data_IF_085087669076
#
_entry.id   IF_085087669076
#
_cell.length_a   1.000
_cell.length_b   1.000
_cell.length_c   1.000
_cell.angle_alpha   90.00
_cell.angle_beta   90.00
_cell.angle_gamma   90.00
#
_symmetry.space_group_name_H-M   'P 1'
#
loop_
_entity.id
_entity.type
_entity.pdbx_description
1 polymer ?
#
# COMPACT_ATOMS: atom_id res chain seq x y z
N UNK A 1 2.25 -1.30 16.64
CA UNK A 1 2.98 -2.37 15.06
C UNK A 1 2.77 -1.31 14.16
N UNK A 2 3.26 -1.50 13.18
CA UNK A 2 3.47 -1.07 12.08
C UNK A 2 3.60 -1.85 10.69
N UNK A 3 2.46 -1.52 9.56
CA UNK A 3 2.30 -2.35 8.08
C UNK A 3 2.64 -1.66 6.84
N UNK A 4 3.40 -2.51 6.48
CA UNK A 4 3.92 -2.60 5.00
C UNK A 4 2.03 -3.01 4.00
N UNK A 5 2.05 -2.18 2.97
CA UNK A 5 1.01 -2.90 2.26
C UNK A 5 0.53 -2.38 1.20
N UNK A 6 0.68 -2.59 0.49
CA UNK A 6 -0.42 -2.68 -1.19
C UNK A 6 -1.69 -2.68 -1.43
N UNK A 7 -2.57 -1.72 -2.18
CA UNK A 7 -3.81 -1.35 -2.44
C UNK A 7 -3.25 -1.70 -4.24
N UNK A 8 -4.89 -1.27 -4.41
CA UNK A 8 -4.78 -1.58 -6.24
C UNK A 8 -6.25 -0.59 -6.41
N UNK A 9 -6.43 0.05 -7.32
CA UNK A 9 -7.08 0.85 -7.66
C UNK A 9 -8.02 0.14 -8.93
N UNK A 10 -8.99 -0.55 -9.75
CA UNK A 10 -9.35 -0.73 -10.80
C UNK A 10 -9.88 0.41 -11.74
N UNK A 11 -10.35 1.51 -10.96
CA UNK A 11 -10.21 2.73 -12.00
C UNK A 11 -8.81 3.22 -12.39
N UNK A 12 -7.94 3.05 -11.61
CA UNK A 12 -6.47 3.53 -12.43
C UNK A 12 -5.76 2.22 -12.74
N UNK A 13 -5.79 1.08 -12.70
CA UNK A 13 -5.68 -0.23 -13.24
C UNK A 13 -3.86 0.39 -12.81
N UNK A 14 -4.09 0.49 -11.29
CA UNK A 14 -2.87 0.73 -10.59
C UNK A 14 -2.72 -0.24 -9.04
N UNK A 15 -1.12 -0.33 -8.88
CA UNK A 15 -1.01 -0.29 -7.18
C UNK A 15 -0.06 0.79 -6.65
N UNK A 16 -0.62 0.70 -5.27
CA UNK A 16 -0.01 2.02 -4.71
C UNK A 16 0.77 1.21 -3.51
N UNK A 17 1.72 1.29 -2.97
CA UNK A 17 2.56 0.43 -2.00
C UNK A 17 3.01 1.57 -1.43
N UNK A 18 3.01 0.86 0.17
CA UNK A 18 2.96 2.41 1.50
C UNK A 18 3.22 1.59 2.32
N UNK A 19 3.53 2.59 3.57
CA UNK A 19 3.34 2.12 5.26
C UNK A 19 2.76 2.41 6.25
N UNK A 20 2.19 2.48 6.86
CA UNK A 20 1.97 3.25 7.90
C UNK A 20 1.82 2.44 9.91
N UNK A 21 1.92 3.19 10.48
CA UNK A 21 1.88 3.11 12.15
C UNK A 21 0.99 3.27 12.53
N UNK A 22 -0.30 3.64 12.08
CA UNK A 22 -1.46 3.81 12.38
C UNK A 22 -2.52 2.34 11.82
N UNK A 23 -3.71 2.14 12.50
CA UNK A 23 -4.75 1.03 11.90
C UNK A 23 -4.71 1.34 10.51
N UNK A 24 -4.54 -0.29 10.20
CA UNK A 24 -4.37 0.02 8.33
C UNK A 24 -5.81 -0.08 8.05
N UNK A 25 -6.93 -0.14 8.77
CA UNK A 25 -8.22 0.07 7.99
C UNK A 25 -8.52 1.49 7.83
N UNK A 26 -7.79 2.18 8.48
CA UNK A 26 -7.97 3.39 9.12
C UNK A 26 -6.89 4.12 7.90
N UNK A 27 -6.02 3.73 7.39
CA UNK A 27 -5.19 4.41 6.49
C UNK A 27 -5.84 3.96 5.18
N UNK A 28 -6.49 2.87 4.92
CA UNK A 28 -6.93 2.49 3.86
C UNK A 28 -8.53 3.16 3.52
N UNK A 29 -9.05 3.68 5.20
CA UNK A 29 -10.00 4.43 4.38
C UNK A 29 -9.59 6.10 3.83
N UNK A 30 -8.49 6.73 4.54
CA UNK A 30 -8.05 7.55 4.55
C UNK A 30 -7.73 7.85 2.39
N UNK A 31 -7.18 6.67 2.09
CA UNK A 31 -7.18 6.61 0.80
C UNK A 31 -7.69 7.04 -0.20
N UNK A 32 -8.88 6.20 0.32
CA UNK A 32 -10.73 6.38 0.13
C UNK A 32 -11.33 7.65 -0.25
N UNK A 33 -10.46 8.51 0.78
CA UNK A 33 -10.94 9.68 1.38
C UNK A 33 -11.14 10.69 -0.11
N UNK A 34 -11.97 11.81 -0.10
CA UNK A 34 -11.54 13.69 -0.83
C UNK A 34 -10.42 13.84 -0.69
N UNK A 35 -9.28 13.73 -0.63
CA UNK A 35 -7.88 14.40 -0.31
C UNK A 35 -6.99 14.97 -1.36
N UNK A 36 -5.98 15.30 -1.50
CA UNK A 36 -5.22 15.83 -2.23
C UNK A 36 -3.96 14.27 -2.12
N UNK A 37 -3.17 14.16 -3.33
CA UNK A 37 -2.09 13.48 -3.26
C UNK A 37 -2.61 12.28 -4.67
N UNK A 38 -1.63 12.09 -4.98
CA UNK A 38 -1.81 10.33 -5.08
C UNK A 38 -2.93 9.14 -5.29
N UNK A 39 -3.40 9.42 -4.42
CA UNK A 39 -4.75 8.56 -4.33
C UNK A 39 -5.74 8.87 -4.22
N UNK A 40 -6.05 10.55 -3.94
CA UNK A 40 -6.94 11.38 -3.64
C UNK A 40 -8.19 11.36 -4.91
N UNK A 41 -9.19 10.91 -4.11
CA UNK A 41 -10.32 11.36 -5.03
C UNK A 41 -10.87 10.06 -5.83
N UNK A 42 -9.97 8.99 -5.51
CA UNK A 42 -9.97 7.62 -6.54
C UNK A 42 -11.49 7.11 -6.13
N UNK A 43 -11.06 7.08 -4.78
CA UNK A 43 -12.60 5.81 -3.61
C UNK A 43 -12.53 4.69 -3.76
N UNK A 44 -11.51 3.89 -4.75
CA UNK A 44 -11.51 2.33 -5.04
C UNK A 44 -10.46 1.86 -4.89
N UNK A 45 -9.46 2.23 -3.93
CA UNK A 45 -8.60 1.49 -3.21
C UNK A 45 -9.15 0.33 -2.50
N UNK A 46 -8.30 -1.09 -2.56
CA UNK A 46 -8.58 -1.90 -2.17
C UNK A 46 -7.06 -2.37 -1.77
N UNK A 47 -6.73 -3.22 -0.24
CA UNK A 47 -6.47 -3.93 0.07
C UNK A 47 -5.64 -5.55 0.01
N UNK A 48 -4.84 -5.11 -1.45
CA UNK A 48 -4.40 -6.82 -2.10
C UNK A 48 -3.36 -7.48 -0.93
N UNK A 49 -2.30 -6.97 -0.20
CA UNK A 49 -1.26 -7.77 0.61
C UNK A 49 -0.41 -6.69 1.61
N UNK A 50 -0.51 -7.35 2.66
CA UNK A 50 0.05 -6.51 3.79
C UNK A 50 1.39 -7.70 5.00
N UNK A 51 1.85 -6.94 5.36
CA UNK A 51 3.45 -7.33 6.29
C UNK A 51 2.79 -6.37 7.39
N UNK A 52 3.03 -7.10 8.72
CA UNK A 52 2.95 -6.64 10.02
C UNK A 52 4.28 -6.63 10.73
N UNK A 53 4.84 -5.62 11.09
CA UNK A 53 6.34 -5.16 11.93
C UNK A 53 6.30 -4.85 13.47
N UNK A 54 6.67 -5.21 14.29
CA UNK A 54 7.31 -4.38 15.17
C UNK A 54 7.97 -3.28 15.54
N UNK A 55 8.31 -2.62 14.72
CA UNK A 55 9.28 -1.87 14.22
C UNK A 55 8.95 -1.11 12.90
N UNK A 56 8.87 -0.07 13.15
CA UNK A 56 8.47 1.08 12.26
C UNK A 56 9.46 1.15 10.99
N UNK A 57 10.63 1.16 10.86
CA UNK A 57 11.70 1.25 10.29
C UNK A 57 12.20 -0.11 9.37
N UNK A 58 11.35 -1.23 9.86
CA UNK A 58 11.40 -2.26 9.17
C UNK A 58 10.32 -2.09 8.04
N UNK A 59 9.02 -1.78 8.22
CA UNK A 59 7.79 -1.58 7.12
C UNK A 59 8.72 -0.27 6.14
N UNK A 60 9.05 0.40 6.62
CA UNK A 60 9.56 1.71 5.96
C UNK A 60 10.59 1.04 5.03
N UNK A 61 11.65 0.12 5.45
CA UNK A 61 12.41 -0.63 4.66
C UNK A 61 12.03 -1.69 3.85
N UNK A 62 10.59 -2.06 3.84
CA UNK A 62 10.19 -2.73 2.92
C UNK A 62 9.48 -2.61 1.90
N UNK A 63 8.92 -0.83 2.18
CA UNK A 63 7.92 0.18 1.29
C UNK A 63 8.96 0.16 0.16
N UNK A 64 10.33 0.60 0.80
CA UNK A 64 11.61 1.00 -0.05
C UNK A 64 11.89 -0.25 -1.16
N UNK A 65 12.16 -1.07 -0.26
CA UNK A 65 12.64 -2.36 -1.20
C UNK A 65 11.73 -3.12 -2.30
N UNK A 66 10.16 -2.66 -2.15
CA UNK A 66 9.18 -2.90 -2.94
C UNK A 66 9.07 -1.59 -4.09
N UNK A 67 9.04 -0.33 -4.06
CA UNK A 67 8.98 0.36 -4.63
C UNK A 67 10.23 0.35 -5.56
N UNK A 68 11.48 0.07 -5.27
CA UNK A 68 12.97 -0.07 -6.19
C UNK A 68 12.40 -1.35 -7.22
N UNK A 69 11.63 -2.17 -6.97
CA UNK A 69 11.53 -3.20 -8.07
C UNK A 69 10.92 -2.83 -9.16
N UNK A 70 10.65 -1.58 -9.01
CA UNK A 70 9.53 -1.03 -10.40
C UNK A 70 9.11 -1.96 -11.23
N UNK A 71 8.38 -3.01 -10.84
CA UNK A 71 7.67 -4.06 -11.91
C UNK A 71 6.38 -4.43 -10.94
N UNK A 72 5.39 -4.07 -11.93
CA UNK A 72 4.13 -4.75 -11.10
C UNK A 72 3.85 -6.05 -11.25
N UNK A 73 4.94 -6.87 -12.13
CA UNK A 73 4.92 -7.83 -12.46
C UNK A 73 5.35 -9.00 -11.05
N UNK A 74 6.33 -8.16 -11.04
CA UNK A 74 6.93 -8.62 -8.84
C UNK A 74 5.91 -8.80 -7.63
N UNK A 75 5.75 -7.49 -8.43
CA UNK A 75 4.30 -6.92 -7.20
C UNK A 75 2.99 -7.51 -7.33
N UNK A 76 2.96 -8.05 -8.27
CA UNK A 76 1.51 -9.56 -8.63
C UNK A 76 1.95 -10.82 -8.02
N UNK A 77 3.20 -10.85 -8.41
CA UNK A 77 3.83 -12.46 -7.46
C UNK A 77 3.54 -12.18 -5.57
N UNK A 78 3.92 -11.22 -5.59
CA UNK A 78 3.93 -11.22 -4.00
C UNK A 78 2.82 -11.02 -3.72
N UNK A 79 1.96 -10.50 -4.23
CA UNK A 79 0.37 -10.49 -3.91
C UNK A 79 -0.32 -12.24 -3.74
N UNK A 80 0.30 -12.78 -4.43
CA UNK A 80 -0.46 -13.91 -5.00
C UNK A 80 0.65 -15.44 -4.71
N UNK A 81 1.37 -15.13 -3.23
CA UNK A 81 2.03 -15.79 -2.99
C UNK A 81 1.16 -16.72 -1.80
#
# INVERSE_FOLDING_TARGET
>A
MSYFYILYSIKLNKYYVGYTSDDLFERIRKHNSNHRGFTGGIGDWELKYYESYIEKHDAIAREKEVKNWKSRKMIEKLINK
#
